data_IF_230952972026
#
_entry.id   IF_230952972026
#
_cell.length_a   1.000
_cell.length_b   1.000
_cell.length_c   1.000
_cell.angle_alpha   90.00
_cell.angle_beta   90.00
_cell.angle_gamma   90.00
#
_symmetry.space_group_name_H-M   'P 1'
#
loop_
_entity.id
_entity.type
_entity.pdbx_description
1 polymer ?
#
# COMPACT_ATOMS: atom_id res chain seq x y z
N UNK A 1 12.67 -20.84 6.32
CA UNK A 1 11.69 -19.92 4.90
C UNK A 1 12.87 -20.18 3.74
N UNK A 2 12.45 -20.50 2.73
CA UNK A 2 13.36 -20.10 1.31
C UNK A 2 12.75 -18.84 0.73
N UNK A 3 14.01 -18.14 0.37
CA UNK A 3 14.15 -17.08 -0.43
C UNK A 3 14.31 -16.85 -1.76
N UNK A 4 14.00 -16.36 -2.19
CA UNK A 4 14.22 -16.11 -3.94
C UNK A 4 14.14 -14.62 -4.30
N UNK A 5 14.79 -14.24 -5.45
CA UNK A 5 14.87 -13.24 -5.74
C UNK A 5 15.11 -13.30 -7.28
N UNK A 6 14.06 -12.61 -7.57
CA UNK A 6 13.92 -12.02 -9.77
C UNK A 6 14.55 -10.71 -10.00
N UNK A 7 15.84 -10.75 -10.67
CA UNK A 7 16.47 -9.37 -11.08
C UNK A 7 16.82 -9.30 -12.49
N UNK A 8 16.34 -8.20 -12.75
CA UNK A 8 16.88 -8.35 -14.77
C UNK A 8 16.30 -7.37 -15.23
N UNK A 9 16.35 -6.68 -16.31
CA UNK A 9 16.27 -5.37 -17.15
C UNK A 9 14.44 -5.85 -17.33
N UNK A 10 13.75 -4.84 -17.96
CA UNK A 10 12.61 -4.96 -18.49
C UNK A 10 12.89 -5.76 -19.52
N UNK A 11 11.30 -6.56 -20.16
CA UNK A 11 10.98 -7.68 -20.38
C UNK A 11 11.74 -8.70 -20.32
N UNK A 12 12.46 -9.37 -19.51
CA UNK A 12 13.93 -10.17 -19.16
C UNK A 12 13.03 -11.55 -18.74
N UNK A 13 11.74 -11.70 -19.02
CA UNK A 13 10.55 -12.82 -18.31
C UNK A 13 10.27 -13.04 -16.97
N UNK A 14 10.78 -12.04 -16.28
CA UNK A 14 10.21 -12.27 -14.66
C UNK A 14 8.94 -12.47 -14.31
N UNK A 15 7.85 -11.85 -14.74
CA UNK A 15 6.63 -12.12 -14.95
C UNK A 15 5.86 -13.28 -15.22
N UNK A 16 6.98 -14.36 -16.58
CA UNK A 16 6.54 -15.78 -17.16
C UNK A 16 7.29 -16.92 -16.05
N UNK A 17 8.46 -15.96 -15.11
CA UNK A 17 8.94 -16.77 -14.08
C UNK A 17 8.11 -17.61 -13.12
N UNK A 18 7.40 -15.93 -12.65
CA UNK A 18 6.84 -16.09 -11.59
C UNK A 18 5.56 -16.74 -11.77
N UNK A 19 4.73 -16.66 -12.70
CA UNK A 19 3.60 -17.27 -13.63
C UNK A 19 3.92 -18.90 -13.13
N UNK A 20 4.59 -19.33 -14.31
CA UNK A 20 5.09 -20.87 -13.72
C UNK A 20 5.13 -20.95 -13.11
N UNK A 21 6.17 -20.81 -11.85
CA UNK A 21 6.05 -20.99 -10.32
C UNK A 21 5.01 -21.14 -9.52
N UNK A 22 4.21 -19.70 -10.03
CA UNK A 22 2.90 -20.17 -9.17
C UNK A 22 1.62 -21.45 -9.86
N UNK A 23 2.04 -21.49 -11.19
CA UNK A 23 1.10 -22.58 -11.46
C UNK A 23 1.68 -23.70 -11.05
N UNK A 24 2.74 -24.30 -10.77
CA UNK A 24 3.24 -25.57 -9.88
C UNK A 24 2.35 -25.31 -8.68
N UNK A 25 2.79 -24.56 -8.12
CA UNK A 25 2.18 -24.37 -6.78
C UNK A 25 0.42 -24.31 -6.87
N UNK A 26 -0.09 -23.84 -7.48
CA UNK A 26 -1.65 -23.83 -7.95
C UNK A 26 -2.14 -25.22 -8.18
N UNK A 27 -1.45 -26.22 -9.11
CA UNK A 27 -1.87 -27.19 -9.39
C UNK A 27 -1.57 -28.75 -8.30
N UNK A 28 -1.41 -28.10 -7.39
CA UNK A 28 -0.72 -28.76 -5.61
C UNK A 28 -1.99 -28.77 -4.87
N UNK A 29 -2.06 -27.18 -4.71
CA UNK A 29 -3.05 -26.53 -3.67
C UNK A 29 -3.75 -24.97 -4.00
N UNK A 30 -4.51 -25.07 -4.58
CA UNK A 30 -5.04 -23.72 -5.21
C UNK A 30 -5.44 -22.58 -4.34
N UNK A 31 -5.06 -23.52 -2.55
CA UNK A 31 -5.35 -22.05 -1.43
C UNK A 31 -4.03 -21.94 -0.97
N UNK A 32 -2.84 -22.44 -1.51
CA UNK A 32 -1.86 -22.42 -0.55
C UNK A 32 -0.82 -21.05 -0.87
N UNK A 33 -1.37 -19.98 -1.59
CA UNK A 33 -0.61 -19.04 -1.72
C UNK A 33 -1.42 -17.54 -2.11
N UNK A 34 -0.76 -16.53 -1.95
CA UNK A 34 -0.84 -15.04 -1.95
C UNK A 34 0.07 -14.75 -3.29
N UNK A 35 -0.74 -14.06 -4.29
CA UNK A 35 0.14 -13.48 -4.66
C UNK A 35 -0.45 -11.54 -4.25
N UNK A 36 0.93 -10.57 -4.39
CA UNK A 36 0.56 -9.33 -3.97
C UNK A 36 1.28 -8.23 -4.78
N UNK A 37 0.31 -7.48 -5.84
CA UNK A 37 1.20 -6.99 -6.46
C UNK A 37 0.72 -5.21 -6.11
N UNK A 38 1.78 -4.09 -6.83
CA UNK A 38 1.67 -3.14 -6.45
C UNK A 38 0.70 -1.97 -6.42
N UNK A 39 -0.42 -2.70 -7.40
CA UNK A 39 -1.81 -1.75 -7.63
C UNK A 39 -2.93 -2.57 -7.98
N UNK A 40 -4.18 -2.38 -7.86
CA UNK A 40 -5.11 -3.42 -8.10
C UNK A 40 -5.09 -3.03 -9.98
N UNK A 41 -4.62 -2.38 -10.73
CA UNK A 41 -4.60 -2.49 -12.09
C UNK A 41 -3.50 -4.05 -12.30
N UNK A 42 -2.59 -3.86 -11.59
CA UNK A 42 -1.38 -5.15 -11.94
C UNK A 42 -1.86 -6.54 -11.60
N UNK A 43 -2.79 -6.00 -10.58
CA UNK A 43 -3.16 -7.58 -9.96
C UNK A 43 -4.00 -7.92 -11.01
N UNK A 44 -5.19 -7.22 -11.80
CA UNK A 44 -5.98 -7.63 -12.49
C UNK A 44 -5.06 -8.20 -14.06
N UNK A 45 -4.25 -7.74 -14.28
CA UNK A 45 -3.19 -7.88 -15.15
C UNK A 45 -2.76 -9.36 -15.57
N UNK A 46 -2.33 -9.96 -13.97
CA UNK A 46 -1.42 -10.44 -13.62
C UNK A 46 -2.49 -11.53 -13.40
N UNK A 47 -3.34 -11.62 -12.67
CA UNK A 47 -4.83 -12.02 -12.67
C UNK A 47 -5.06 -13.24 -14.03
N UNK A 48 -5.72 -11.98 -14.73
CA UNK A 48 -6.24 -12.71 -16.11
C UNK A 48 -5.02 -13.13 -17.11
N UNK A 49 -4.01 -13.18 -16.99
CA UNK A 49 -2.80 -14.19 -17.65
C UNK A 49 -2.72 -15.22 -16.49
N UNK A 50 -2.87 -15.37 -15.41
CA UNK A 50 -2.99 -16.65 -14.73
C UNK A 50 -4.21 -17.49 -15.00
N UNK A 51 -5.09 -17.18 -14.64
CA UNK A 51 -6.70 -17.34 -15.68
C UNK A 51 -6.40 -18.29 -16.65
N UNK A 52 -5.95 -17.71 -17.88
CA UNK A 52 -5.61 -18.12 -18.74
C UNK A 52 -4.83 -19.48 -19.10
N UNK A 53 -4.12 -19.71 -18.09
CA UNK A 53 -3.08 -20.84 -17.81
C UNK A 53 -3.52 -22.20 -17.45
N UNK A 54 -4.93 -21.86 -15.81
CA UNK A 54 -4.60 -22.30 -14.98
C UNK A 54 -6.47 -22.84 -14.96
N UNK A 55 -7.20 -21.80 -15.92
CA UNK A 55 -8.82 -22.23 -15.84
C UNK A 55 -9.76 -21.63 -14.89
N UNK A 56 -9.16 -22.05 -13.39
CA UNK A 56 -10.28 -21.78 -12.78
C UNK A 56 -9.20 -20.93 -11.37
N UNK A 57 -9.33 -19.76 -10.53
CA UNK A 57 -8.89 -19.65 -9.57
C UNK A 57 -9.26 -18.91 -8.28
N UNK A 58 -8.94 -18.83 -7.41
CA UNK A 58 -9.59 -18.11 -5.76
C UNK A 58 -9.22 -16.94 -6.63
N UNK A 59 -9.65 -16.13 -6.60
CA UNK A 59 -9.97 -14.64 -6.80
C UNK A 59 -9.26 -13.58 -5.48
N UNK A 60 -9.26 -14.14 -4.33
CA UNK A 60 -9.09 -13.73 -2.96
C UNK A 60 -7.82 -13.68 -2.69
N UNK A 61 -6.99 -14.82 -3.31
CA UNK A 61 -5.60 -14.96 -3.25
C UNK A 61 -4.82 -13.84 -4.32
N UNK A 62 -5.46 -12.81 -5.04
CA UNK A 62 -5.06 -12.07 -5.60
C UNK A 62 -5.12 -10.15 -4.86
N UNK A 63 -4.37 -10.04 -4.46
CA UNK A 63 -4.00 -8.76 -3.73
C UNK A 63 -3.27 -7.79 -3.54
N UNK A 64 -3.79 -6.09 -4.19
CA UNK A 64 -3.03 -4.98 -3.93
C UNK A 64 -2.07 -5.17 -2.67
N UNK A 65 -1.31 -4.42 -2.34
CA UNK A 65 -0.41 -4.17 -1.82
C UNK A 65 -1.52 -3.64 -0.54
N UNK A 66 -2.03 -2.45 -0.57
CA UNK A 66 -2.51 -1.76 0.45
C UNK A 66 -4.05 -2.66 0.75
N UNK A 67 -4.60 -3.29 0.13
CA UNK A 67 -5.66 -4.28 0.22
C UNK A 67 -5.09 -5.77 1.51
N UNK A 68 -3.84 -6.20 0.91
CA UNK A 68 -2.98 -6.99 1.53
C UNK A 68 -3.00 -6.64 3.43
N UNK A 69 -2.42 -5.31 3.21
CA UNK A 69 -1.62 -4.76 4.55
C UNK A 69 -3.72 -4.62 4.96
N UNK A 70 -4.32 -4.06 4.97
CA UNK A 70 -5.67 -3.83 5.50
C UNK A 70 -6.19 -5.14 6.36
N UNK A 71 -6.42 -5.99 5.12
CA UNK A 71 -6.89 -7.31 5.21
C UNK A 71 -5.47 -8.07 7.08
N UNK A 72 -4.44 -8.05 6.82
CA UNK A 72 -3.61 -8.21 7.88
C UNK A 72 -4.04 -7.37 9.16
N UNK A 73 -3.74 -6.30 8.88
CA UNK A 73 -4.52 -4.97 10.53
C UNK A 73 -5.43 -5.52 10.68
N UNK A 74 -6.57 -5.77 10.10
CA UNK A 74 -7.99 -6.04 10.09
C UNK A 74 -8.26 -7.27 11.23
N UNK A 75 -7.10 -8.15 10.99
CA UNK A 75 -7.42 -9.43 11.17
C UNK A 75 -6.49 -9.76 12.83
N UNK A 76 -5.42 -8.74 13.17
CA UNK A 76 -4.65 -8.20 13.96
C UNK A 76 -5.53 -7.77 15.07
N UNK A 77 -6.06 -6.41 14.27
CA UNK A 77 -7.00 -5.27 14.87
C UNK A 77 -8.34 -5.39 14.82
N UNK A 78 -8.84 -6.56 14.76
CA UNK A 78 -10.64 -6.10 14.72
C UNK A 78 -11.44 -4.97 14.92
N UNK A 79 -10.91 -4.59 16.25
CA UNK A 79 -11.70 -3.38 16.77
C UNK A 79 -11.68 -1.76 16.30
N UNK A 80 -10.46 -1.99 15.34
CA UNK A 80 -10.03 -1.09 14.29
C UNK A 80 -10.82 0.09 13.65
N UNK A 81 -10.34 0.74 13.48
CA UNK A 81 -11.66 1.63 12.22
C UNK A 81 -10.61 2.55 11.46
N UNK A 82 -11.29 2.50 10.18
CA UNK A 82 -10.38 2.91 8.77
C UNK A 82 -10.83 4.84 9.42
N UNK A 83 -10.40 5.57 9.47
CA UNK A 83 -10.36 7.36 9.43
C UNK A 83 -10.23 7.49 7.93
N UNK A 84 -11.11 8.25 7.47
CA UNK A 84 -10.77 8.92 6.09
C UNK A 84 -10.25 10.23 6.31
N UNK A 85 -9.72 10.58 5.23
CA UNK A 85 -8.57 11.72 5.30
C UNK A 85 -9.81 12.92 5.38
N UNK A 86 -10.65 12.83 5.11
CA UNK A 86 -11.61 13.88 5.72
C UNK A 86 -12.16 14.15 7.15
N UNK A 87 -12.07 12.89 7.89
CA UNK A 87 -11.97 13.38 9.18
C UNK A 87 -10.32 13.90 9.61
N UNK A 88 -9.55 13.55 9.11
CA UNK A 88 -7.59 13.59 9.53
C UNK A 88 -8.20 15.34 9.50
N UNK A 89 -8.62 15.69 7.91
CA UNK A 89 -8.78 17.19 8.06
C UNK A 89 -9.51 17.89 9.14
N UNK A 90 -10.67 18.00 9.45
CA UNK A 90 -11.40 18.77 10.31
C UNK A 90 -10.83 18.38 11.85
N UNK A 91 -9.95 17.33 12.01
CA UNK A 91 -8.92 16.98 13.14
C UNK A 91 -7.76 18.17 13.07
N UNK A 92 -7.41 18.07 12.09
CA UNK A 92 -5.89 18.99 12.14
C UNK A 92 -6.91 20.76 12.45
N UNK A 93 -7.82 20.81 11.33
CA UNK A 93 -8.43 22.46 11.88
C UNK A 93 -9.04 22.34 13.40
N UNK A 94 -9.67 21.28 13.90
CA UNK A 94 -9.90 21.50 15.49
C UNK A 94 -8.17 21.79 16.76
N UNK A 95 -7.10 21.15 15.84
CA UNK A 95 -6.06 21.36 16.30
C UNK A 95 -5.62 22.86 16.24
N UNK A 96 -5.39 23.43 15.15
CA UNK A 96 -5.25 24.53 14.47
C UNK A 96 -6.21 25.18 15.37
N UNK A 97 -7.45 25.48 16.00
CA UNK A 97 -8.36 25.96 16.42
C UNK A 97 -7.92 26.27 17.97
N UNK A 98 -7.32 24.89 18.34
CA UNK A 98 -6.83 24.92 19.70
C UNK A 98 -5.77 25.34 20.35
N UNK A 99 -4.72 25.96 19.07
CA UNK A 99 -3.48 26.60 18.62
C UNK A 99 -3.86 27.90 18.77
N UNK A 100 -4.81 28.54 18.82
CA UNK A 100 -4.95 29.54 18.24
C UNK A 100 -5.15 30.25 17.21
N UNK A 101 -4.77 29.48 16.05
CA UNK A 101 -4.40 29.85 14.52
C UNK A 101 -5.41 29.64 13.93
N UNK A 102 -6.68 30.77 14.28
CA UNK A 102 -7.79 30.48 13.13
C UNK A 102 -7.73 31.00 12.03
N UNK A 103 -6.84 31.59 11.75
CA UNK A 103 -6.69 32.42 10.58
C UNK A 103 -5.98 30.89 9.14
N UNK A 104 -5.55 29.96 10.07
CA UNK A 104 -4.92 28.85 9.15
C UNK A 104 -5.73 28.22 8.93
N UNK A 105 -7.39 27.95 9.64
CA UNK A 105 -8.08 26.66 9.34
C UNK A 105 -9.17 27.10 8.11
N UNK A 106 -9.10 28.56 7.85
CA UNK A 106 -10.05 29.20 6.08
C UNK A 106 -9.08 28.40 5.09
N UNK A 107 -7.96 28.24 5.17
CA UNK A 107 -6.94 27.78 4.08
C UNK A 107 -7.15 26.27 4.05
N UNK A 108 -7.89 26.12 3.32
CA UNK A 108 -7.94 24.42 2.94
C UNK A 108 -7.07 23.88 1.99
N UNK A 109 -6.39 24.77 1.33
CA UNK A 109 -4.60 24.52 0.72
C UNK A 109 -4.05 24.07 1.78
N UNK A 110 -3.62 24.95 2.79
CA UNK A 110 -2.69 24.87 4.06
C UNK A 110 -3.06 23.48 4.91
N UNK A 111 -4.59 23.03 4.74
CA UNK A 111 -4.87 21.46 6.00
C UNK A 111 -4.70 20.87 4.74
N UNK A 112 -4.42 20.91 3.40
CA UNK A 112 -4.04 19.36 2.58
C UNK A 112 -2.60 19.51 2.68
N UNK A 113 -1.72 20.70 2.74
CA UNK A 113 -0.28 20.38 3.17
C UNK A 113 0.52 20.13 3.96
N UNK A 114 -0.23 20.28 5.36
CA UNK A 114 -0.61 19.35 6.66
C UNK A 114 -0.59 18.12 6.41
N UNK A 115 -1.96 17.83 5.83
CA UNK A 115 -1.98 15.97 5.63
C UNK A 115 -1.29 15.02 5.16
N UNK A 116 -0.75 16.21 3.78
CA UNK A 116 0.85 15.30 3.00
C UNK A 116 1.69 15.38 3.67
N UNK A 117 1.86 16.46 4.27
CA UNK A 117 2.78 16.11 5.25
C UNK A 117 3.03 15.32 6.61
N UNK A 118 1.91 14.74 6.85
CA UNK A 118 1.84 13.55 8.27
C UNK A 118 2.18 12.54 6.88
N UNK A 119 1.37 12.14 6.15
CA UNK A 119 1.51 11.25 5.05
C UNK A 119 2.66 10.55 5.03
N UNK A 120 4.09 11.72 4.22
CA UNK A 120 5.03 11.82 3.95
C UNK A 120 5.85 11.32 5.44
N UNK A 121 5.73 11.83 6.58
CA UNK A 121 6.28 11.20 7.85
C UNK A 121 5.74 9.96 8.42
N UNK A 122 4.75 9.69 8.20
CA UNK A 122 4.35 7.85 8.17
C UNK A 122 4.82 7.01 7.05
N UNK A 123 5.15 7.30 5.85
CA UNK A 123 5.76 6.73 4.95
C UNK A 123 7.07 6.60 5.12
N UNK A 124 8.37 7.45 5.33
CA UNK A 124 9.43 7.39 5.98
C UNK A 124 9.40 6.99 7.32
N UNK A 125 8.45 6.20 8.22
CA UNK A 125 9.00 6.03 9.73
C UNK A 125 9.46 6.91 10.47
N UNK A 126 9.03 7.96 10.45
CA UNK A 126 8.56 8.88 11.39
C UNK A 126 9.07 10.46 11.22
N UNK A 127 9.44 11.34 11.83
CA UNK A 127 10.08 12.97 11.69
C UNK A 127 11.39 12.73 11.99
N UNK A 128 12.16 11.52 12.69
CA UNK A 128 13.50 11.70 12.34
C UNK A 128 14.09 11.54 10.59
N UNK A 129 13.84 10.85 9.99
CA UNK A 129 14.42 10.90 8.64
C UNK A 129 13.70 11.97 7.76
N UNK A 130 12.61 12.44 8.06
CA UNK A 130 11.93 13.78 7.48
C UNK A 130 13.06 15.30 7.52
N UNK A 131 13.54 15.23 8.27
CA UNK A 131 13.80 16.53 9.39
C UNK A 131 15.19 16.18 9.73
N UNK A 132 15.65 14.92 9.04
CA UNK A 132 16.90 15.37 9.21
C UNK A 132 17.94 16.58 8.86
N UNK A 133 18.68 17.62 9.89
CA UNK A 133 19.37 18.84 9.31
C UNK A 133 20.18 18.78 8.52
N UNK A 134 19.97 17.93 7.45
CA UNK A 134 21.04 18.03 6.06
C UNK A 134 20.26 17.96 5.00
N UNK A 135 18.92 18.06 4.99
CA UNK A 135 18.18 18.93 3.92
C UNK A 135 18.05 20.21 3.59
N UNK A 136 18.11 21.02 4.60
CA UNK A 136 17.91 22.43 4.55
C UNK A 136 19.66 23.05 4.06
N UNK A 137 20.36 22.47 3.27
CA UNK A 137 21.53 23.14 2.77
C UNK A 137 21.42 23.30 1.32
N UNK A 138 20.96 24.00 0.49
CA UNK A 138 21.29 24.59 -0.46
C UNK A 138 21.63 26.10 -0.42
#
# INVERSE_FOLDING_TARGET
MKLSLFFGPTASGKTETILSQLEKVHRTDPFSYYFVGPSGDHVRYFRENFVSRVGTINSSRFLAMDQFAVDIFRLLNPASYHISDYIIRLEIGNILEKMGKRELIDSAMFIDYILEMIHDVKEQGGFTEIFASDDEAV
#
